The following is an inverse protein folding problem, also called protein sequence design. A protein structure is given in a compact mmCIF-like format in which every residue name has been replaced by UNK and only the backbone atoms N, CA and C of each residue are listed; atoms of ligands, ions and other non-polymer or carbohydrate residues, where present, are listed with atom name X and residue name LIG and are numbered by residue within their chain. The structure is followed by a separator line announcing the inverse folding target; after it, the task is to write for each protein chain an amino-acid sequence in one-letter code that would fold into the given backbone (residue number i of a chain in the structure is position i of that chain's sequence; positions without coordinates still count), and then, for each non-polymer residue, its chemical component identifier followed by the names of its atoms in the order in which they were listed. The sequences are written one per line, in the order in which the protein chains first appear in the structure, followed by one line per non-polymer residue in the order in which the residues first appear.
data_IF_815707446500
#
_entry.id   IF_815707446500
#
_cell.length_a   1.000
_cell.length_b   1.000
_cell.length_c   1.000
_cell.angle_alpha   90.00
_cell.angle_beta   90.00
_cell.angle_gamma   90.00
#
_symmetry.space_group_name_H-M   'P 1'
#
loop_
_entity.id
_entity.type
_entity.pdbx_description
1 polymer ?
#
# COMPACT_ATOMS: atom_id res chain seq x y z
N UNK A 1 -23.91 -1.17 -11.64
CA UNK A 1 -22.49 -0.25 -11.60
C UNK A 1 -21.54 -1.07 -10.48
N UNK A 2 -20.62 -1.85 -10.72
CA UNK A 2 -19.80 -2.16 -9.60
C UNK A 2 -18.63 -1.33 -10.23
N UNK A 3 -18.72 -0.45 -9.54
CA UNK A 3 -17.53 0.88 -9.52
C UNK A 3 -16.08 0.31 -9.31
N UNK A 4 -15.36 0.15 -10.79
CA UNK A 4 -14.30 0.08 -11.13
C UNK A 4 -12.97 -0.53 -9.32
N UNK A 5 -13.02 -1.80 -9.19
CA UNK A 5 -12.06 -2.44 -8.10
C UNK A 5 -11.16 -1.44 -7.51
N UNK A 6 -10.74 -0.21 -7.25
CA UNK A 6 -9.63 0.14 -6.29
C UNK A 6 -8.81 -0.95 -5.39
N UNK A 7 -8.40 -1.99 -5.83
CA UNK A 7 -7.99 -3.00 -5.07
C UNK A 7 -6.67 -2.27 -4.47
N UNK A 8 -7.04 -1.67 -3.62
CA UNK A 8 -6.39 -0.87 -2.44
C UNK A 8 -5.52 -1.85 -1.36
N UNK A 9 -4.32 -1.99 -1.26
CA UNK A 9 -3.84 -2.57 -0.07
C UNK A 9 -3.40 -1.64 0.94
N UNK A 10 -3.49 -2.21 2.27
CA UNK A 10 -3.30 -1.23 3.57
C UNK A 10 -2.22 -2.08 4.11
N UNK A 11 -0.70 -1.55 3.80
CA UNK A 11 0.33 -2.06 4.76
C UNK A 11 0.83 -1.25 6.04
N UNK A 12 0.83 -2.11 7.08
CA UNK A 12 1.00 -1.72 8.61
C UNK A 12 2.64 -1.82 8.55
N UNK A 13 3.28 -0.46 8.87
CA UNK A 13 4.58 -0.31 8.86
C UNK A 13 5.38 0.14 9.82
N UNK A 14 6.08 -0.80 10.49
CA UNK A 14 6.42 -1.09 12.05
C UNK A 14 8.15 -0.16 11.74
N UNK A 15 8.60 0.64 12.48
CA UNK A 15 9.54 1.00 12.28
C UNK A 15 10.18 2.10 11.72
N UNK A 16 9.01 2.82 10.20
CA UNK A 16 8.94 3.99 9.25
C UNK A 16 10.08 3.13 7.93
N UNK A 17 9.70 1.71 7.80
CA UNK A 17 10.32 0.85 6.86
C UNK A 17 9.84 1.59 5.90
N UNK A 18 9.40 2.26 5.08
CA UNK A 18 8.35 2.59 3.90
C UNK A 18 9.12 1.85 2.83
N UNK A 19 10.48 1.54 2.75
CA UNK A 19 11.08 0.93 1.56
C UNK A 19 10.24 -1.00 1.40
N UNK A 20 10.28 -1.55 2.51
CA UNK A 20 9.90 -2.76 2.59
C UNK A 20 8.49 -2.41 2.44
N UNK A 21 7.71 -1.71 2.71
CA UNK A 21 5.93 -1.53 2.74
C UNK A 21 6.26 -1.23 0.77
N UNK A 22 6.66 -0.53 0.00
CA UNK A 22 6.85 -0.06 -1.01
C UNK A 22 6.83 -1.43 -1.88
N UNK A 23 8.25 -2.44 -1.75
CA UNK A 23 7.85 -3.57 -2.28
C UNK A 23 7.28 -4.34 -2.50
N UNK A 24 6.41 -4.90 -0.71
CA UNK A 24 5.57 -5.51 -1.08
C UNK A 24 4.42 -5.30 -1.60
N UNK A 25 4.20 -4.14 -1.34
CA UNK A 25 2.69 -3.20 -2.08
C UNK A 25 3.21 -3.84 -3.73
N UNK A 26 4.45 -3.85 -4.32
CA UNK A 26 4.76 -3.61 -5.89
C UNK A 26 4.58 -5.24 -6.44
N UNK A 27 5.25 -5.67 -5.41
CA UNK A 27 4.79 -7.81 -5.23
C UNK A 27 3.66 -7.95 -5.51
N UNK A 28 2.64 -7.65 -4.45
CA UNK A 28 1.27 -7.67 -5.06
C UNK A 28 0.42 -6.99 -6.11
N UNK A 29 0.82 -6.06 -6.49
CA UNK A 29 0.20 -5.32 -7.90
C UNK A 29 1.03 -6.32 -9.01
N UNK A 30 1.97 -6.23 -8.92
CA UNK A 30 3.33 -6.99 -10.07
C UNK A 30 2.49 -8.32 -10.08
N UNK A 31 2.34 -9.25 -9.45
CA UNK A 31 1.42 -10.40 -9.72
C UNK A 31 0.04 -10.31 -10.62
N UNK A 32 -0.31 -9.28 -10.85
CA UNK A 32 -1.74 -8.86 -11.38
C UNK A 32 -1.15 -8.02 -12.68
N UNK A 33 0.31 -8.05 -12.63
CA UNK A 33 0.10 -6.83 -14.01
C UNK A 33 -0.55 -5.48 -13.82
N UNK A 34 -0.07 -5.03 -12.79
CA UNK A 34 -0.19 -3.35 -12.06
C UNK A 34 1.02 -3.08 -11.39
N UNK A 35 0.60 -1.84 -11.27
CA UNK A 35 2.04 -1.18 -10.75
C UNK A 35 1.36 -0.48 -9.44
N UNK A 36 2.09 -0.81 -7.99
CA UNK A 36 2.02 0.34 -6.97
C UNK A 36 2.25 1.81 -6.98
N UNK A 37 0.90 2.24 -6.38
CA UNK A 37 0.99 4.09 -6.54
C UNK A 37 0.51 3.93 -4.82
N UNK A 38 1.69 4.58 -3.80
CA UNK A 38 1.10 5.42 -2.76
C UNK A 38 0.08 6.07 -2.93
N UNK A 39 -1.22 6.15 -2.04
CA UNK A 39 -2.30 6.76 -1.89
C UNK A 39 -1.94 7.80 -0.52
N UNK A 40 -1.92 6.90 0.37
CA UNK A 40 -2.14 7.99 1.66
C UNK A 40 -1.11 7.10 2.39
N UNK A 41 -0.85 7.91 3.77
CA UNK A 41 -0.33 7.79 4.75
C UNK A 41 -0.54 8.08 5.85
N UNK A 42 -0.96 7.45 6.98
CA UNK A 42 -1.40 7.60 7.94
C UNK A 42 -0.86 7.10 9.03
N UNK A 43 -0.41 8.54 10.05
CA UNK A 43 0.26 7.99 11.43
C UNK A 43 -1.14 7.16 12.54
N UNK A 44 -0.49 6.25 12.79
CA UNK A 44 -0.83 5.28 13.98
C UNK A 44 -0.48 5.86 15.01
N UNK A 45 -0.74 5.96 16.52
CA UNK A 45 0.07 5.86 18.05
C UNK A 45 1.39 4.70 17.77
N UNK A 46 2.21 5.28 18.55
CA UNK A 46 3.20 3.81 18.80
C UNK A 46 4.21 4.33 17.92
N UNK A 47 4.66 5.19 16.83
CA UNK A 47 5.26 5.71 15.85
C UNK A 47 5.29 4.38 14.40
N UNK A 48 4.01 4.03 14.29
CA UNK A 48 3.55 3.11 13.67
C UNK A 48 3.31 4.28 12.44
N UNK A 49 3.51 3.97 10.89
CA UNK A 49 2.93 4.28 9.65
C UNK A 49 1.54 2.95 9.34
N UNK A 50 0.77 3.60 8.22
CA UNK A 50 0.19 2.74 7.68
C UNK A 50 0.08 3.74 6.69
N UNK A 51 0.32 2.74 5.32
CA UNK A 51 0.87 3.19 4.42
C UNK A 51 -0.38 2.43 2.85
N UNK A 52 -0.93 3.29 2.22
CA UNK A 52 -2.41 2.49 1.52
C UNK A 52 -1.88 2.57 0.12
N UNK A 53 -1.29 1.68 -0.53
CA UNK A 53 -1.30 1.66 -2.16
C UNK A 53 -2.32 1.40 -2.68
N UNK A 54 -2.66 1.76 -3.73
CA UNK A 54 -3.30 1.17 -4.64
C UNK A 54 -2.88 0.51 -6.24
N UNK A 55 -3.79 -0.57 -6.42
CA UNK A 55 -2.99 -0.81 -7.78
C UNK A 55 -3.74 -0.57 -9.30
N UNK A 56 -2.84 0.16 -9.62
CA UNK A 56 -3.09 0.97 -11.29
C UNK A 56 -2.76 0.33 -12.05
#
# INVERSE_FOLDING_TARGET
MLSADDYSIALRVKDQNQSAARKEARDYCGDRNRDARLRTVTPTGDNRTVLTFGCV
#
